data_IF_168355662650
#
_entry.id   IF_168355662650
#
_cell.length_a   1.000
_cell.length_b   1.000
_cell.length_c   1.000
_cell.angle_alpha   90.00
_cell.angle_beta   90.00
_cell.angle_gamma   90.00
#
_symmetry.space_group_name_H-M   'P 1'
#
loop_
_entity.id
_entity.type
_entity.pdbx_description
1 polymer ?
#
# COMPACT_ATOMS: atom_id res chain seq x y z
N UNK A 1 -29.27 -19.54 -23.65
CA UNK A 1 -28.59 -20.96 -23.43
C UNK A 1 -29.93 -21.45 -23.75
N UNK A 2 -30.17 -22.27 -25.14
CA UNK A 2 -31.50 -22.81 -25.58
C UNK A 2 -31.16 -24.12 -24.91
N UNK A 3 -32.89 -24.46 -24.76
CA UNK A 3 -33.22 -25.44 -24.09
C UNK A 3 -34.37 -26.31 -25.03
N UNK A 4 -34.02 -27.82 -25.93
CA UNK A 4 -34.24 -28.32 -25.98
C UNK A 4 -35.48 -29.07 -25.70
N UNK A 5 -37.16 -29.02 -25.94
CA UNK A 5 -38.23 -29.70 -25.04
C UNK A 5 -37.70 -31.29 -25.17
N UNK A 6 -36.93 -31.72 -25.79
CA UNK A 6 -36.51 -33.16 -25.79
C UNK A 6 -35.48 -33.92 -24.61
N UNK A 7 -34.56 -32.95 -23.99
CA UNK A 7 -33.39 -33.12 -23.28
C UNK A 7 -33.43 -33.90 -21.97
N UNK A 8 -33.23 -34.88 -21.75
CA UNK A 8 -32.70 -35.35 -20.51
C UNK A 8 -32.89 -34.78 -19.45
N UNK A 9 -33.37 -34.91 -17.90
CA UNK A 9 -33.56 -33.79 -16.94
C UNK A 9 -31.92 -33.67 -16.57
N UNK A 10 -31.22 -34.95 -16.45
CA UNK A 10 -29.93 -35.43 -15.96
C UNK A 10 -28.76 -34.12 -16.75
N UNK A 11 -29.25 -34.39 -18.12
CA UNK A 11 -28.21 -33.87 -19.22
C UNK A 11 -28.23 -32.31 -18.95
N UNK A 12 -29.90 -31.49 -18.46
CA UNK A 12 -29.73 -30.56 -18.20
C UNK A 12 -29.29 -29.68 -16.77
N UNK A 13 -29.11 -30.95 -16.06
CA UNK A 13 -28.49 -30.03 -15.01
C UNK A 13 -27.48 -30.46 -14.87
N UNK A 14 -26.34 -31.52 -15.86
CA UNK A 14 -25.36 -31.13 -16.39
C UNK A 14 -24.52 -29.81 -16.90
N UNK A 15 -25.51 -29.71 -18.23
CA UNK A 15 -25.65 -28.34 -18.85
C UNK A 15 -25.56 -27.18 -17.72
N UNK A 16 -26.14 -27.18 -17.40
CA UNK A 16 -26.36 -25.99 -16.09
C UNK A 16 -24.85 -25.69 -15.12
N UNK A 17 -24.73 -27.06 -14.06
CA UNK A 17 -23.37 -26.72 -13.59
C UNK A 17 -22.52 -26.51 -14.61
N UNK A 18 -22.13 -27.37 -15.53
CA UNK A 18 -21.21 -26.54 -16.44
C UNK A 18 -21.11 -25.19 -17.15
N UNK A 19 -22.59 -24.62 -17.33
CA UNK A 19 -22.05 -23.72 -17.45
C UNK A 19 -21.80 -22.65 -16.16
N UNK A 20 -22.22 -23.07 -15.02
CA UNK A 20 -22.16 -22.39 -13.68
C UNK A 20 -20.19 -22.20 -13.15
N UNK A 21 -19.95 -23.23 -13.66
CA UNK A 21 -18.63 -23.69 -13.39
C UNK A 21 -17.63 -22.96 -14.69
N UNK A 22 -17.96 -22.79 -15.95
CA UNK A 22 -17.40 -22.04 -16.70
C UNK A 22 -17.45 -20.24 -16.48
N UNK A 23 -18.83 -19.90 -16.08
CA UNK A 23 -18.73 -18.36 -15.50
C UNK A 23 -18.03 -18.01 -14.32
N UNK A 24 -17.66 -19.31 -13.54
CA UNK A 24 -17.17 -19.28 -12.21
C UNK A 24 -15.84 -18.95 -12.24
N UNK A 25 -15.26 -19.98 -13.17
CA UNK A 25 -13.48 -19.66 -13.56
C UNK A 25 -13.40 -18.45 -14.19
N UNK A 26 -14.64 -17.67 -15.53
CA UNK A 26 -14.29 -16.51 -15.91
C UNK A 26 -13.78 -15.67 -14.99
N UNK A 27 -15.22 -15.51 -13.90
CA UNK A 27 -15.44 -14.55 -12.99
C UNK A 27 -13.94 -14.49 -11.39
N UNK A 28 -13.68 -15.73 -12.15
CA UNK A 28 -12.21 -15.59 -10.99
C UNK A 28 -11.32 -14.47 -12.12
N UNK A 29 -10.87 -15.21 -12.58
CA UNK A 29 -9.94 -14.55 -13.74
C UNK A 29 -9.78 -13.36 -13.85
N UNK A 30 -11.48 -12.71 -13.81
CA UNK A 30 -11.42 -11.30 -14.54
C UNK A 30 -11.47 -10.23 -12.85
N UNK A 31 -12.17 -10.63 -11.93
CA UNK A 31 -12.19 -10.30 -10.68
C UNK A 31 -11.46 -10.05 -10.30
N UNK A 32 -10.51 -11.16 -10.10
CA UNK A 32 -9.13 -11.35 -9.46
C UNK A 32 -8.24 -10.04 -9.89
N UNK A 33 -8.13 -9.48 -10.80
CA UNK A 33 -7.35 -7.96 -11.67
C UNK A 33 -8.22 -6.88 -11.51
N UNK A 34 -9.05 -7.10 -11.46
CA UNK A 34 -9.81 -5.63 -11.61
C UNK A 34 -9.72 -5.44 -9.69
N UNK A 35 -10.46 -6.13 -9.08
CA UNK A 35 -10.26 -5.42 -7.82
C UNK A 35 -9.01 -5.24 -6.86
N UNK A 36 -8.16 -6.01 -7.34
CA UNK A 36 -6.64 -6.30 -6.68
C UNK A 36 -5.97 -4.89 -7.38
N UNK A 37 -6.05 -5.04 -8.93
CA UNK A 37 -5.54 -3.55 -9.84
C UNK A 37 -6.20 -2.04 -9.24
N UNK A 38 -7.24 -1.89 -8.64
CA UNK A 38 -7.96 -0.53 -8.02
C UNK A 38 -7.75 -0.45 -6.60
N UNK A 39 -7.41 -1.71 -5.82
CA UNK A 39 -7.30 -1.46 -4.97
C UNK A 39 -5.58 -1.21 -4.80
N UNK A 40 -4.97 -1.80 -5.13
CA UNK A 40 -3.26 -1.63 -5.80
C UNK A 40 -2.74 -0.08 -5.86
N UNK A 41 -3.88 0.81 -6.63
CA UNK A 41 -3.23 1.65 -7.23
C UNK A 41 -4.01 2.63 -6.05
N UNK A 42 -5.03 2.52 -5.53
CA UNK A 42 -4.92 3.43 -4.14
C UNK A 42 -4.19 4.06 -2.96
N UNK A 43 -3.75 2.11 -3.02
CA UNK A 43 -2.35 1.92 -2.32
C UNK A 43 -1.04 2.42 -2.10
N UNK A 44 -0.32 2.38 -3.67
CA UNK A 44 0.46 3.15 -4.38
C UNK A 44 0.57 4.54 -4.09
N UNK A 45 -0.76 5.28 -4.64
CA UNK A 45 -1.08 6.91 -4.82
C UNK A 45 -0.98 7.08 -3.14
N UNK A 46 -1.21 6.54 -2.62
CA UNK A 46 -1.25 7.33 -0.76
C UNK A 46 0.37 7.06 -0.98
N UNK A 47 1.08 5.95 -0.84
CA UNK A 47 2.32 5.72 -0.38
C UNK A 47 3.30 7.04 -1.29
N UNK A 48 3.07 7.39 -2.95
CA UNK A 48 3.74 8.35 -3.22
C UNK A 48 3.44 9.67 -2.57
N UNK A 49 2.25 9.71 -2.42
CA UNK A 49 1.93 10.95 -1.33
C UNK A 49 2.58 11.55 -0.17
N UNK A 50 2.32 9.88 0.69
CA UNK A 50 3.50 10.30 2.17
C UNK A 50 4.89 10.42 1.88
N UNK A 51 5.30 10.08 0.42
CA UNK A 51 6.87 9.96 0.46
C UNK A 51 6.89 11.48 -0.09
N UNK A 52 6.21 12.00 -1.11
CA UNK A 52 6.32 13.50 -1.62
C UNK A 52 6.18 14.34 -0.63
N UNK A 53 5.10 14.25 0.21
CA UNK A 53 5.15 15.04 1.48
C UNK A 53 6.19 15.30 2.24
N UNK A 54 6.51 14.17 2.66
CA UNK A 54 7.89 13.71 3.64
C UNK A 54 9.21 14.75 3.19
N UNK A 55 9.47 14.49 1.69
CA UNK A 55 10.52 14.61 0.97
C UNK A 55 10.59 16.16 0.73
N UNK A 56 9.46 16.90 0.22
CA UNK A 56 9.18 18.00 0.19
C UNK A 56 9.62 18.85 1.22
N UNK A 57 9.03 18.14 2.52
CA UNK A 57 9.24 18.97 4.17
C UNK A 57 10.86 18.82 4.26
N UNK A 58 11.42 17.81 3.62
CA UNK A 58 13.28 17.78 3.68
C UNK A 58 13.56 19.09 3.14
N UNK A 59 13.39 19.02 1.78
CA UNK A 59 13.90 20.03 0.90
C UNK A 59 13.95 21.16 1.22
N UNK A 60 12.47 21.70 1.70
CA UNK A 60 12.27 22.94 2.40
C UNK A 60 13.25 23.25 3.63
N UNK A 61 13.07 22.32 4.54
CA UNK A 61 14.08 22.56 5.71
C UNK A 61 15.46 22.55 5.31
N UNK A 62 15.95 21.66 4.62
CA UNK A 62 17.36 21.88 3.86
C UNK A 62 17.58 23.34 3.36
N UNK A 63 16.66 24.03 2.25
CA UNK A 63 16.19 25.27 1.74
C UNK A 63 16.25 26.36 2.71
N UNK A 64 15.69 26.07 3.69
CA UNK A 64 16.15 26.88 5.02
C UNK A 64 17.46 27.13 5.43
N UNK A 65 18.04 25.88 5.97
CA UNK A 65 19.43 25.45 6.21
C UNK A 65 20.13 26.47 5.88
N UNK A 66 20.10 26.28 4.12
CA UNK A 66 21.34 26.69 3.09
C UNK A 66 20.84 28.08 3.03
N UNK A 67 19.99 28.89 3.52
CA UNK A 67 19.48 30.64 3.20
C UNK A 67 20.18 31.13 4.32
N UNK A 68 20.45 30.46 5.72
CA UNK A 68 20.53 30.42 6.98
C UNK A 68 21.81 30.39 7.28
N UNK A 69 22.85 30.13 6.37
CA UNK A 69 23.70 29.54 6.83
C UNK A 69 24.61 30.53 6.99
N UNK A 70 24.67 31.45 6.71
CA UNK A 70 26.09 32.90 6.73
C UNK A 70 25.90 33.62 7.64
N UNK A 71 24.71 33.79 8.24
CA UNK A 71 23.82 34.56 9.12
C UNK A 71 24.11 34.19 10.83
N UNK A 72 25.25 35.80 10.72
CA UNK A 72 25.85 35.87 11.81
C UNK A 72 24.88 35.77 13.23
N UNK A 73 23.65 36.32 13.46
CA UNK A 73 22.56 36.44 13.97
C UNK A 73 22.42 35.07 14.84
N UNK A 74 23.25 35.69 16.58
CA UNK A 74 23.09 34.21 17.32
C UNK A 74 21.67 32.91 17.46
N UNK A 75 20.72 34.24 17.46
CA UNK A 75 18.98 33.35 17.44
C UNK A 75 19.06 32.80 16.30
N UNK A 76 19.36 32.92 14.54
CA UNK A 76 19.38 32.16 13.62
C UNK A 76 20.13 31.15 13.68
N UNK A 77 21.11 30.95 14.13
CA UNK A 77 22.27 30.30 14.35
C UNK A 77 21.31 28.90 15.25
N UNK A 78 20.91 29.62 16.12
CA UNK A 78 20.50 28.44 17.43
C UNK A 78 19.27 28.20 16.78
N UNK A 79 18.29 28.28 15.77
CA UNK A 79 17.45 27.96 15.20
C UNK A 79 17.10 27.01 14.13
N UNK A 80 18.66 26.96 13.63
CA UNK A 80 19.07 26.66 12.51
C UNK A 80 20.00 25.35 12.74
N UNK A 81 20.17 25.13 13.78
CA UNK A 81 20.68 24.23 14.47
C UNK A 81 19.43 23.14 14.89
N UNK A 82 18.41 23.71 15.31
CA UNK A 82 17.29 22.95 15.97
C UNK A 82 16.29 22.68 14.74
N UNK A 83 16.34 23.51 14.04
CA UNK A 83 15.92 22.13 12.46
C UNK A 83 16.14 21.51 11.97
N UNK A 84 17.87 21.20 12.32
CA UNK A 84 17.94 19.71 11.97
C UNK A 84 17.23 18.41 12.43
N UNK A 85 16.38 18.46 13.65
CA UNK A 85 16.21 17.43 14.54
C UNK A 85 14.65 17.06 13.64
N UNK A 86 13.64 18.44 13.37
CA UNK A 86 12.64 17.80 12.24
C UNK A 86 12.92 17.58 11.26
N UNK A 87 14.35 17.63 10.52
CA UNK A 87 15.03 17.47 8.89
C UNK A 87 14.79 15.97 9.10
N UNK A 88 15.44 15.34 9.89
CA UNK A 88 16.00 14.06 10.10
C UNK A 88 14.53 13.05 9.97
N UNK A 89 13.06 13.35 10.96
CA UNK A 89 12.10 13.06 11.06
C UNK A 89 11.70 12.91 9.92
N UNK A 90 11.65 14.01 8.93
CA UNK A 90 10.39 14.16 7.78
C UNK A 90 11.69 13.03 6.61
N UNK A 91 12.85 13.01 7.02
CA UNK A 91 14.06 11.97 5.76
C UNK A 91 13.35 10.57 6.02
N UNK A 92 13.14 10.26 7.82
CA UNK A 92 12.85 8.89 8.21
C UNK A 92 11.25 8.39 7.77
N UNK A 93 10.20 9.67 7.90
CA UNK A 93 9.12 9.54 7.12
C UNK A 93 9.44 9.45 5.81
N UNK A 94 10.15 9.72 4.83
CA UNK A 94 9.81 9.36 3.14
C UNK A 94 10.57 7.76 3.22
N UNK A 95 11.98 7.52 3.50
CA UNK A 95 12.30 6.33 3.71
C UNK A 95 11.64 4.92 3.77
N UNK A 96 9.96 5.54 5.47
CA UNK A 96 9.63 4.56 5.46
C UNK A 96 8.52 4.23 4.29
N UNK A 97 7.77 5.46 3.68
CA UNK A 97 6.77 5.34 2.68
C UNK A 97 7.71 4.99 1.36
N UNK A 98 8.77 4.84 0.60
CA UNK A 98 9.50 4.07 0.04
C UNK A 98 10.01 2.55 0.49
N UNK A 99 9.74 1.92 1.32
CA UNK A 99 10.31 0.48 1.91
C UNK A 99 8.59 -0.30 2.24
N UNK A 100 7.49 0.95 2.75
CA UNK A 100 6.41 0.15 2.83
C UNK A 100 5.73 0.11 0.78
N UNK A 101 6.42 0.85 0.04
CA UNK A 101 6.27 0.48 -1.52
C UNK A 101 6.47 -0.84 -1.60
N UNK A 102 7.93 -1.04 -1.25
CA UNK A 102 8.67 -2.86 -1.75
C UNK A 102 7.66 -3.51 -1.28
N UNK A 103 7.56 -3.36 0.52
CA UNK A 103 6.65 -4.22 1.18
C UNK A 103 5.13 -5.01 0.38
N UNK A 104 4.85 -3.52 -0.06
CA UNK A 104 3.57 -3.73 -1.15
C UNK A 104 3.14 -4.33 -2.58
N UNK A 105 5.05 -4.08 -2.94
CA UNK A 105 5.30 -5.38 -3.78
C UNK A 105 5.68 -6.67 -3.62
N UNK A 106 5.81 -6.98 -2.68
CA UNK A 106 6.06 -8.24 -1.89
C UNK A 106 4.42 -8.82 -1.74
N UNK A 107 3.89 -7.94 -0.89
CA UNK A 107 2.47 -8.41 -0.42
C UNK A 107 1.62 -8.68 -2.39
N UNK A 108 1.72 -8.14 -3.06
CA UNK A 108 1.44 -8.36 -4.66
C UNK A 108 1.44 -9.52 -5.06
N UNK A 109 3.15 -9.74 -5.27
CA UNK A 109 3.49 -11.50 -5.75
C UNK A 109 2.63 -12.40 -5.12
N UNK A 110 2.78 -12.08 -3.79
CA UNK A 110 2.25 -13.05 -2.93
C UNK A 110 0.53 -13.82 -3.43
N UNK A 111 -0.45 -12.82 -3.36
CA UNK A 111 -1.67 -12.99 -3.79
C UNK A 111 -1.48 -13.04 -5.20
N UNK A 112 -0.98 -12.77 -6.26
CA UNK A 112 -0.91 -13.40 -7.62
C UNK A 112 -0.33 -14.75 -7.39
N UNK A 113 0.23 -15.24 -6.54
CA UNK A 113 0.74 -16.51 -6.50
C UNK A 113 -0.42 -17.56 -5.74
N UNK A 114 -1.19 -16.83 -4.81
CA UNK A 114 -1.95 -17.36 -4.17
C UNK A 114 -3.62 -17.76 -5.30
N UNK A 115 -3.29 -16.39 -6.05
CA UNK A 115 -4.86 -16.39 -6.53
C UNK A 115 -4.61 -17.63 -8.10
N UNK A 116 -3.45 -17.82 -8.69
CA UNK A 116 -2.54 -18.90 -9.57
C UNK A 116 -2.61 -20.15 -9.04
N UNK A 117 -2.86 -19.99 -7.89
CA UNK A 117 -2.81 -21.60 -6.56
C UNK A 117 -4.25 -22.26 -6.78
N UNK A 118 -4.96 -21.34 -7.13
CA UNK A 118 -6.77 -22.48 -6.87
C UNK A 118 -6.84 -23.21 -7.58
N UNK A 119 -7.50 -24.51 -7.09
CA UNK A 119 -8.31 -25.68 -8.36
C UNK A 119 -9.28 -25.27 -8.52
N UNK A 120 -9.43 -25.49 -10.13
CA UNK A 120 -10.16 -25.27 -10.23
C UNK A 120 -11.33 -26.87 -10.85
N UNK A 121 -12.42 -26.73 -10.32
CA UNK A 121 -13.35 -27.96 -9.97
C UNK A 121 -14.64 -27.41 -10.52
N UNK A 122 -15.03 -28.81 -11.67
CA UNK A 122 -15.97 -28.70 -11.98
C UNK A 122 -17.43 -29.38 -11.23
N UNK A 123 -17.05 -29.63 -10.20
CA UNK A 123 -17.79 -29.51 -9.33
C UNK A 123 -17.97 -28.54 -8.33
N UNK A 124 -19.18 -28.09 -7.62
CA UNK A 124 -19.34 -27.36 -6.53
C UNK A 124 -18.37 -27.62 -5.55
N UNK A 125 -17.64 -26.99 -4.05
CA UNK A 125 -17.26 -25.13 -4.79
C UNK A 125 -16.27 -25.44 -6.16
N UNK A 126 -16.46 -24.75 -7.28
CA UNK A 126 -15.82 -24.54 -8.74
C UNK A 126 -14.52 -24.07 -8.02
N UNK A 127 -14.43 -23.60 -7.06
CA UNK A 127 -12.93 -23.07 -7.21
C UNK A 127 -12.40 -23.38 -5.47
N UNK A 128 -11.11 -24.55 -5.36
CA UNK A 128 -11.04 -25.06 -4.25
C UNK A 128 -9.52 -24.08 -3.76
N UNK A 129 -9.58 -24.07 -2.63
CA UNK A 129 -8.16 -23.08 -1.93
C UNK A 129 -7.23 -24.32 -1.35
N UNK A 130 -5.80 -24.60 -2.16
CA UNK A 130 -4.81 -25.54 -1.92
C UNK A 130 -4.15 -24.67 -0.75
N UNK A 131 -3.08 -25.81 0.00
CA UNK A 131 -2.25 -25.42 0.98
C UNK A 131 -1.55 -24.65 0.40
N UNK A 132 -0.85 -24.56 -0.86
CA UNK A 132 -0.12 -23.64 -1.45
C UNK A 132 -1.04 -22.01 -2.08
N UNK A 133 -2.25 -22.11 -2.14
CA UNK A 133 -2.86 -21.03 -1.98
C UNK A 133 -2.75 -20.58 -0.96
N UNK A 134 -3.90 -20.60 0.24
CA UNK A 134 -3.69 -20.51 1.55
C UNK A 134 -1.93 -19.80 2.11
N UNK A 135 -1.02 -20.65 2.44
CA UNK A 135 0.04 -19.88 2.16
C UNK A 135 0.97 -18.62 1.72
N UNK A 136 0.47 -18.64 0.82
CA UNK A 136 1.40 -17.39 -0.19
C UNK A 136 -0.31 -16.29 -0.21
N UNK A 137 -1.35 -16.73 0.67
CA UNK A 137 -2.41 -15.57 0.82
C UNK A 137 -1.75 -15.24 2.70
N UNK A 138 -1.02 -16.29 3.22
CA UNK A 138 -1.01 -15.76 4.20
C UNK A 138 0.41 -14.91 4.74
N UNK A 139 1.28 -15.42 3.95
CA UNK A 139 2.50 -14.33 3.05
C UNK A 139 1.98 -13.29 2.98
N UNK A 140 1.19 -13.09 2.08
CA UNK A 140 0.67 -11.75 1.41
C UNK A 140 0.01 -10.87 2.11
N UNK A 141 -0.60 -11.24 3.61
CA UNK A 141 -1.35 -10.60 4.64
C UNK A 141 -0.38 -10.17 5.59
N UNK A 142 0.66 -10.96 5.24
CA UNK A 142 2.23 -10.20 6.30
C UNK A 142 2.50 -9.13 5.66
N UNK A 143 2.89 -9.56 4.35
CA UNK A 143 4.06 -7.99 3.68
C UNK A 143 3.27 -7.33 3.87
N UNK A 144 1.35 -7.03 3.89
CA UNK A 144 0.41 -6.21 3.61
C UNK A 144 0.45 -5.53 4.79
N UNK A 145 0.56 -6.13 6.16
CA UNK A 145 0.43 -5.73 7.45
C UNK A 145 1.77 -4.77 7.51
N UNK A 146 2.85 -5.08 7.03
CA UNK A 146 4.66 -4.30 6.98
C UNK A 146 4.20 -2.83 5.99
N UNK A 147 3.60 -2.94 5.44
CA UNK A 147 3.27 -1.90 4.21
C UNK A 147 2.11 -0.96 5.36
N UNK A 148 1.31 -1.83 5.81
CA UNK A 148 0.66 -0.52 6.43
C UNK A 148 0.86 0.11 7.48
N UNK A 149 1.80 -0.54 8.25
CA UNK A 149 2.52 -0.32 9.88
C UNK A 149 3.88 0.59 9.24
N UNK A 150 4.97 0.42 7.88
CA UNK A 150 5.63 1.67 7.71
C UNK A 150 4.97 2.99 7.20
N UNK A 151 3.52 2.97 6.56
CA UNK A 151 2.88 4.01 6.14
C UNK A 151 2.30 4.60 7.43
N UNK A 152 1.76 3.73 8.29
CA UNK A 152 1.21 4.88 9.92
C UNK A 152 2.66 5.46 10.09
N UNK A 153 3.97 4.87 10.51
CA UNK A 153 5.57 5.17 10.94
C UNK A 153 5.58 6.41 10.15
N UNK A 154 5.37 6.56 8.52
CA UNK A 154 5.63 7.48 8.03
C UNK A 154 5.13 8.78 8.35
N UNK A 155 3.62 8.91 8.51
CA UNK A 155 2.34 9.89 9.27
C UNK A 155 3.00 10.42 10.46
N UNK A 156 3.22 9.36 11.30
CA UNK A 156 3.65 9.64 12.66
C UNK A 156 5.10 10.57 12.21
N UNK A 157 5.92 10.05 11.81
CA UNK A 157 7.63 11.11 11.72
C UNK A 157 6.89 12.79 11.10
N UNK A 158 6.26 12.40 10.05
CA UNK A 158 5.79 13.47 9.43
C UNK A 158 4.96 14.17 10.83
N UNK A 159 3.66 14.13 10.83
CA UNK A 159 3.36 14.51 12.55
C UNK A 159 4.51 15.17 13.49
N UNK A 160 5.14 14.45 13.80
CA UNK A 160 6.28 14.64 15.14
C UNK A 160 7.33 16.00 14.37
N UNK A 161 7.74 15.75 13.34
CA UNK A 161 8.27 16.76 12.96
C UNK A 161 7.69 17.72 12.53
N UNK A 162 6.51 18.01 12.21
CA UNK A 162 5.60 19.44 12.21
C UNK A 162 5.75 19.81 13.48
N UNK A 163 5.67 18.76 14.20
CA UNK A 163 5.41 19.53 15.54
C UNK A 163 6.28 20.16 16.62
N UNK A 164 7.50 19.47 16.13
CA UNK A 164 8.90 19.81 16.44
C UNK A 164 8.85 21.23 15.91
N UNK A 165 8.96 21.33 14.85
CA UNK A 165 9.32 22.41 13.80
C UNK A 165 8.43 23.81 14.26
N UNK A 166 7.40 23.67 14.88
CA UNK A 166 6.56 24.68 14.89
C UNK A 166 7.07 24.67 16.42
N UNK A 167 7.77 23.94 16.96
CA UNK A 167 7.84 24.14 18.43
C UNK A 167 9.32 25.55 18.56
N UNK A 168 10.12 24.58 17.74
CA UNK A 168 11.11 25.98 17.49
C UNK A 168 11.49 27.03 17.30
N UNK A 169 9.63 27.17 15.98
CA UNK A 169 9.49 28.48 15.45
C UNK A 169 9.13 29.47 16.22
N UNK A 170 8.08 28.95 17.04
CA UNK A 170 7.50 29.33 18.42
C UNK A 170 8.17 30.09 19.05
N UNK A 171 9.45 29.20 19.79
CA UNK A 171 10.41 29.31 20.84
C UNK A 171 11.15 30.57 19.88
N UNK A 172 11.66 30.22 19.16
CA UNK A 172 12.56 31.09 18.60
C UNK A 172 12.00 32.82 17.93
N UNK A 173 10.60 32.74 18.15
CA UNK A 173 9.83 33.86 17.98
C UNK A 173 9.42 35.05 19.15
N UNK A 174 9.55 34.84 20.36
CA UNK A 174 9.12 35.39 21.46
C UNK A 174 10.37 36.49 21.41
N UNK A 175 9.94 37.56 21.31
CA UNK A 175 11.01 38.64 21.63
C UNK A 175 11.41 39.04 23.08
#
# INVERSE_FOLDING_TARGET
>A
MEYNEGESASFVKWKINHDTAVTAHARHTEDGRTVFTSALNMGLEALRTAAAINGGAVIAVFAFLGATFSSENGETAAIRLAMTHPAIFFAVGALLSGLASGASYFSQIMYSTAHEAYEMSWEPPYLVANSRSENSEWWGDFWRAIAVSLVLGSYGCLSYGLLRSYSVLAVGGMP
#
